data_IF_868622911076
#
_entry.id   IF_868622911076
#
_cell.length_a   1.000
_cell.length_b   1.000
_cell.length_c   1.000
_cell.angle_alpha   90.00
_cell.angle_beta   90.00
_cell.angle_gamma   90.00
#
_symmetry.space_group_name_H-M   'P 1'
#
loop_
_entity.id
_entity.type
_entity.pdbx_description
1 polymer ?
#
# COMPACT_ATOMS: atom_id res chain seq x y z
N UNK A 1 15.70 0.12 -8.11
CA UNK A 1 14.68 0.20 -6.46
C UNK A 1 14.00 -0.76 -7.02
N UNK A 2 13.83 -2.01 -7.89
CA UNK A 2 12.68 -2.68 -8.26
C UNK A 2 13.12 -4.12 -7.90
N UNK A 3 14.23 -4.61 -7.34
CA UNK A 3 14.98 -5.78 -7.18
C UNK A 3 14.42 -6.42 -5.57
N UNK A 4 14.01 -5.12 -4.31
CA UNK A 4 13.60 -5.57 -3.35
C UNK A 4 12.66 -6.16 -3.01
N UNK A 5 11.33 -5.71 -3.87
CA UNK A 5 10.00 -5.74 -3.89
C UNK A 5 10.18 -7.11 -4.87
N UNK A 6 10.73 -7.78 -5.48
CA UNK A 6 10.60 -9.47 -6.43
C UNK A 6 11.37 -9.84 -5.54
N UNK A 7 12.26 -9.83 -4.39
CA UNK A 7 13.12 -10.56 -3.70
C UNK A 7 12.17 -10.49 -2.36
N UNK A 8 11.28 -9.83 -1.83
CA UNK A 8 10.00 -10.07 -0.84
C UNK A 8 9.26 -10.57 -1.40
N UNK A 9 8.46 -10.69 -2.75
CA UNK A 9 7.73 -11.31 -3.38
C UNK A 9 7.60 -12.62 -3.73
N UNK A 10 9.12 -12.65 -3.91
CA UNK A 10 9.41 -14.81 -4.38
C UNK A 10 9.61 -15.63 -2.67
N UNK A 11 9.20 -14.85 -1.41
CA UNK A 11 9.71 -15.23 0.36
C UNK A 11 8.10 -15.55 0.45
N UNK A 12 7.30 -14.80 -0.22
CA UNK A 12 5.97 -14.57 0.62
C UNK A 12 5.00 -16.03 0.50
N UNK A 13 4.59 -16.71 0.88
CA UNK A 13 3.69 -17.46 1.30
C UNK A 13 1.70 -17.50 1.32
N UNK A 14 1.54 -17.81 1.33
CA UNK A 14 -0.26 -17.94 0.75
C UNK A 14 -0.57 -16.70 1.83
N UNK A 15 -0.64 -17.24 3.13
CA UNK A 15 -1.25 -15.64 4.10
C UNK A 15 -0.87 -14.69 3.78
N UNK A 16 0.35 -13.98 3.24
CA UNK A 16 0.65 -13.13 2.60
C UNK A 16 -0.08 -12.30 0.98
N UNK A 17 -0.23 -13.26 0.19
CA UNK A 17 -1.06 -13.08 -0.77
C UNK A 17 -2.17 -12.85 -0.64
N UNK A 18 -3.57 -13.75 0.49
CA UNK A 18 -4.60 -13.31 0.91
C UNK A 18 -4.44 -11.49 1.94
N UNK A 19 -3.78 -11.12 2.79
CA UNK A 19 -3.72 -9.87 2.90
C UNK A 19 -3.68 -9.01 2.02
N UNK A 20 -2.52 -9.47 0.90
CA UNK A 20 -2.09 -8.24 -0.64
C UNK A 20 -3.78 -8.33 -0.89
N UNK A 21 -4.62 -9.02 -1.55
CA UNK A 21 -5.36 -9.29 -2.71
C UNK A 21 -6.81 -8.35 -1.77
N UNK A 22 -6.56 -8.57 -0.56
CA UNK A 22 -7.42 -7.91 -0.01
C UNK A 22 -7.17 -6.44 0.28
N UNK A 23 -6.00 -5.90 0.51
CA UNK A 23 -5.74 -4.62 0.68
C UNK A 23 -6.09 -4.07 -0.76
N UNK A 24 -5.73 -4.81 -1.58
CA UNK A 24 -5.46 -3.93 -3.41
C UNK A 24 -7.91 -4.12 -3.83
N UNK A 25 -8.19 -4.88 -2.93
CA UNK A 25 -9.40 -5.14 -3.66
C UNK A 25 -10.46 -4.13 -3.05
N UNK A 26 -10.43 -3.44 -1.35
CA UNK A 26 -11.01 -2.58 -0.99
C UNK A 26 -10.37 -1.24 -0.59
N UNK A 27 -9.12 -0.88 -1.52
CA UNK A 27 -8.18 0.27 -1.66
C UNK A 27 -8.89 1.51 -2.09
N UNK A 28 -9.71 1.36 -2.95
CA UNK A 28 -10.80 2.80 -3.03
C UNK A 28 -12.12 2.88 -1.83
N UNK A 29 -12.17 2.48 -1.08
CA UNK A 29 -13.18 2.20 -0.28
C UNK A 29 -12.51 2.97 1.14
N UNK A 30 -10.93 2.66 1.59
CA UNK A 30 -10.37 3.14 2.21
C UNK A 30 -9.57 4.13 2.14
N UNK A 31 -8.97 4.69 0.73
CA UNK A 31 -8.44 6.02 0.43
C UNK A 31 -9.40 6.87 -0.46
N UNK A 32 -10.43 6.14 -0.75
CA UNK A 32 -11.50 7.23 -1.45
C UNK A 32 -11.28 6.92 -3.01
N UNK A 33 -12.05 7.37 -3.88
CA UNK A 33 -11.85 7.58 -5.39
C UNK A 33 -10.60 8.49 -5.74
N UNK A 34 -10.62 9.64 -5.22
CA UNK A 34 -9.57 10.63 -5.83
C UNK A 34 -8.15 10.21 -5.62
N UNK A 35 -8.14 9.62 -4.47
CA UNK A 35 -6.58 9.16 -4.07
C UNK A 35 -6.43 7.89 -4.57
N UNK A 36 -7.61 6.97 -4.74
CA UNK A 36 -7.57 5.36 -5.56
C UNK A 36 -7.04 5.81 -6.91
N UNK A 37 -7.65 7.17 -7.71
CA UNK A 37 -7.37 7.00 -9.11
C UNK A 37 -6.09 7.49 -9.19
N UNK A 38 -5.48 8.24 -8.66
CA UNK A 38 -3.57 7.92 -8.66
C UNK A 38 -2.95 7.42 -8.11
N UNK A 39 -3.56 5.99 -6.99
CA UNK A 39 -2.43 5.45 -6.54
C UNK A 39 -2.73 4.19 -6.55
N UNK A 40 -1.94 3.32 -6.79
CA UNK A 40 -1.98 1.74 -6.95
C UNK A 40 -1.21 0.90 -5.76
N UNK A 41 -1.85 0.08 -5.03
CA UNK A 41 -1.05 -0.94 -3.78
C UNK A 41 -0.52 -1.65 -4.46
N UNK A 42 0.46 -2.28 -4.59
CA UNK A 42 1.11 -2.60 -4.94
C UNK A 42 1.70 -4.19 -4.50
N UNK A 43 2.02 -4.30 -3.26
CA UNK A 43 2.35 -5.29 -1.96
C UNK A 43 2.08 -5.01 -0.31
N UNK A 44 2.13 -5.91 0.28
CA UNK A 44 2.31 -5.75 1.60
C UNK A 44 3.02 -6.91 1.93
N UNK A 45 4.19 -6.14 2.70
CA UNK A 45 5.28 -7.31 3.58
C UNK A 45 4.74 -7.73 4.49
N UNK A 46 5.36 -9.14 5.02
CA UNK A 46 4.85 -9.68 6.27
C UNK A 46 5.06 -8.38 8.02
N UNK A 47 6.43 -7.98 7.39
CA UNK A 47 6.75 -6.93 8.51
C UNK A 47 5.73 -5.67 8.59
N UNK A 48 4.35 -5.83 7.78
CA UNK A 48 3.31 -4.58 8.00
C UNK A 48 4.05 -3.31 6.83
N UNK A 49 4.57 -3.38 5.85
CA UNK A 49 4.95 -2.58 4.72
C UNK A 49 4.09 -2.75 3.68
N UNK A 50 3.10 -1.60 3.47
CA UNK A 50 2.66 -1.58 2.44
C UNK A 50 3.07 -0.66 1.55
N UNK A 51 3.79 -1.01 0.10
CA UNK A 51 4.32 -0.61 -0.70
C UNK A 51 3.17 -0.04 -1.63
N UNK A 52 2.84 1.29 -2.13
CA UNK A 52 2.09 1.63 -2.95
C UNK A 52 2.72 3.03 -3.82
N UNK A 53 2.49 2.87 -5.58
CA UNK A 53 2.79 3.63 -6.79
C UNK A 53 1.83 4.52 -6.69
N UNK A 54 2.30 5.27 -6.76
CA UNK A 54 1.51 6.71 -6.95
C UNK A 54 1.96 7.74 -8.65
N UNK A 55 1.26 7.74 -9.25
CA UNK A 55 0.79 7.79 -10.98
C UNK A 55 1.94 9.70 -11.20
N UNK A 56 1.68 10.23 -10.17
CA UNK A 56 1.92 11.59 -10.22
C UNK A 56 2.61 11.98 -8.87
N UNK A 57 4.33 12.59 -9.70
CA UNK A 57 4.44 13.25 -8.28
C UNK A 57 3.83 14.37 -7.03
N UNK A 58 3.55 15.23 -7.74
CA UNK A 58 2.56 16.42 -7.10
C UNK A 58 1.73 16.27 -5.91
N UNK A 59 1.43 14.36 -5.91
CA UNK A 59 0.49 14.02 -4.64
C UNK A 59 1.29 13.78 -4.00
N UNK A 60 2.82 13.68 -3.55
CA UNK A 60 3.42 13.17 -2.76
C UNK A 60 3.53 13.94 -1.38
N UNK A 61 3.04 14.99 -0.96
CA UNK A 61 3.14 15.45 -0.26
C UNK A 61 1.99 15.59 0.31
N UNK A 62 0.60 15.53 0.35
CA UNK A 62 -0.66 15.42 0.59
C UNK A 62 -0.53 13.63 1.06
N UNK A 63 0.08 12.95 0.08
CA UNK A 63 -0.40 11.50 0.50
C UNK A 63 0.58 11.07 1.78
N UNK A 64 1.33 11.88 1.99
CA UNK A 64 2.28 11.68 3.02
C UNK A 64 1.22 12.34 4.34
N UNK A 65 0.95 13.50 3.92
CA UNK A 65 0.18 13.89 5.38
C UNK A 65 -1.13 13.18 5.90
N UNK A 66 -1.51 12.92 5.03
CA UNK A 66 -2.86 11.53 4.66
C UNK A 66 -2.41 10.26 5.21
N UNK A 67 -1.49 9.79 5.66
CA UNK A 67 -0.95 8.48 5.47
C UNK A 67 -1.30 8.51 7.06
N UNK A 68 -1.07 8.93 7.81
CA UNK A 68 -1.84 8.60 9.52
C UNK A 68 -2.95 8.19 9.38
N UNK A 69 -4.21 9.13 8.56
CA UNK A 69 -5.81 8.81 8.53
C UNK A 69 -5.81 7.54 8.10
N UNK A 70 -4.50 7.27 6.64
CA UNK A 70 -5.19 6.12 5.50
C UNK A 70 -4.55 5.18 6.67
N UNK A 71 -3.37 4.69 7.40
CA UNK A 71 -2.87 3.79 8.24
C UNK A 71 -4.13 3.57 9.34
N UNK A 72 -4.76 4.17 9.96
CA UNK A 72 -5.96 4.34 11.11
C UNK A 72 -7.11 3.77 10.37
N UNK A 73 -7.71 3.98 9.08
CA UNK A 73 -8.76 3.38 8.35
C UNK A 73 -8.24 2.04 7.93
N UNK A 74 -7.26 1.50 7.63
CA UNK A 74 -6.79 0.01 7.55
C UNK A 74 -7.20 -1.15 8.69
N UNK A 75 -6.55 0.15 10.00
CA UNK A 75 -7.17 -0.64 11.34
C UNK A 75 -6.20 -2.02 11.66
N UNK A 76 -6.39 -2.60 12.74
CA UNK A 76 -5.33 -3.46 13.12
C UNK A 76 -5.23 -4.82 12.48
N UNK A 77 -6.54 -5.49 11.90
CA UNK A 77 -6.94 -6.64 10.88
C UNK A 77 -5.68 -6.73 9.99
N UNK A 78 -5.35 -5.83 8.90
CA UNK A 78 -4.67 -6.17 8.17
C UNK A 78 -3.10 -5.96 8.13
N UNK A 79 -2.72 -5.65 9.37
CA UNK A 79 -0.96 -5.53 9.66
C UNK A 79 -0.18 -4.57 8.95
N UNK A 80 -0.80 -4.00 8.68
CA UNK A 80 -0.09 -2.64 7.97
C UNK A 80 -0.11 -1.88 9.00
N UNK A 81 1.25 -1.58 9.12
CA UNK A 81 2.47 -0.63 10.36
C UNK A 81 2.76 0.75 9.63
N UNK A 82 3.10 0.25 7.97
CA UNK A 82 4.11 1.40 7.32
C UNK A 82 3.31 1.38 5.99
N UNK A 83 3.31 2.71 5.29
CA UNK A 83 2.96 2.88 3.82
C UNK A 83 4.03 3.47 2.95
N UNK A 84 4.65 2.86 2.09
CA UNK A 84 6.09 3.73 1.58
C UNK A 84 5.39 3.85 -0.11
N UNK A 85 5.18 5.31 -0.39
CA UNK A 85 4.77 6.06 -1.33
C UNK A 85 5.96 5.80 -2.52
N UNK A 86 5.86 5.45 -3.43
CA UNK A 86 6.45 5.25 -5.08
C UNK A 86 6.64 6.02 -5.96
N UNK A 87 7.19 6.99 -6.60
CA UNK A 87 6.85 7.53 -7.70
C UNK A 87 6.90 6.61 -9.18
N UNK A 88 5.71 6.64 -9.67
CA UNK A 88 5.53 5.98 -10.86
C UNK A 88 5.80 5.97 -12.17
#
# INVERSE_FOLDING_TARGET
MGEVLKRYLARSGYADRLAQADVITDWPALVGTTVAAVTTPEAVTRDGILFVRVKTAPWMQELQLMTPEILRKLGPQRRVKKIVWRAG
#
